data_IF_972676980081
#
_entry.id   IF_972676980081
#
_cell.length_a   1.000
_cell.length_b   1.000
_cell.length_c   1.000
_cell.angle_alpha   90.00
_cell.angle_beta   90.00
_cell.angle_gamma   90.00
#
_symmetry.space_group_name_H-M   'P 1'
#
loop_
_entity.id
_entity.type
_entity.pdbx_description
1 polymer ?
#
# COMPACT_ATOMS: atom_id res chain seq x y z
N UNK A 1 -83.97 -12.49 -40.08
CA UNK A 1 -82.65 -11.51 -40.64
C UNK A 1 -82.38 -13.16 -41.18
N UNK A 2 -82.14 -13.43 -42.31
CA UNK A 2 -81.64 -13.13 -44.01
C UNK A 2 -80.36 -13.11 -43.34
N UNK A 3 -79.22 -13.69 -44.19
CA UNK A 3 -79.44 -15.35 -45.15
C UNK A 3 -78.14 -16.00 -45.28
N UNK A 4 -77.97 -17.19 -45.24
CA UNK A 4 -77.96 -18.15 -46.20
C UNK A 4 -76.88 -18.05 -46.81
N UNK A 5 -75.93 -19.17 -47.47
CA UNK A 5 -75.81 -19.58 -48.44
C UNK A 5 -75.04 -21.33 -48.27
N UNK A 6 -74.73 -22.17 -48.12
CA UNK A 6 -75.47 -23.21 -49.16
C UNK A 6 -73.92 -23.89 -49.99
N UNK A 7 -73.50 -24.76 -49.34
CA UNK A 7 -72.88 -25.97 -50.39
C UNK A 7 -73.30 -26.32 -51.91
N UNK A 8 -72.04 -26.44 -52.88
CA UNK A 8 -72.27 -27.07 -53.82
C UNK A 8 -71.15 -27.72 -54.36
N UNK A 9 -70.86 -29.00 -54.98
CA UNK A 9 -69.46 -29.27 -55.80
C UNK A 9 -70.03 -28.93 -56.87
N UNK A 10 -69.19 -28.40 -57.90
CA UNK A 10 -68.43 -29.49 -59.04
C UNK A 10 -67.16 -29.36 -59.73
N UNK A 11 -66.64 -30.38 -60.07
CA UNK A 11 -66.14 -30.36 -61.18
C UNK A 11 -64.15 -30.38 -60.94
N UNK A 12 -63.82 -31.21 -61.53
CA UNK A 12 -62.52 -31.50 -62.48
C UNK A 12 -62.23 -30.64 -63.55
N UNK A 13 -61.46 -29.50 -63.61
CA UNK A 13 -60.32 -28.71 -64.32
C UNK A 13 -59.03 -28.97 -64.35
N UNK A 14 -58.30 -29.86 -65.55
CA UNK A 14 -56.84 -29.94 -65.49
C UNK A 14 -56.37 -28.40 -66.11
N UNK A 15 -55.31 -27.85 -65.36
CA UNK A 15 -54.89 -26.84 -66.16
C UNK A 15 -52.92 -26.55 -66.21
N UNK A 16 -52.45 -27.33 -67.34
CA UNK A 16 -51.24 -27.17 -67.25
C UNK A 16 -50.24 -26.38 -66.49
N UNK A 17 -49.78 -25.73 -65.56
CA UNK A 17 -49.18 -24.87 -65.18
C UNK A 17 -47.75 -25.52 -65.22
N UNK A 18 -46.72 -24.43 -66.68
CA UNK A 18 -45.66 -25.59 -66.79
C UNK A 18 -44.71 -24.40 -65.79
N UNK A 19 -43.71 -25.83 -65.29
CA UNK A 19 -42.58 -25.32 -63.86
C UNK A 19 -41.82 -24.40 -65.18
N UNK A 20 -41.79 -23.13 -64.42
CA UNK A 20 -40.48 -22.26 -64.64
C UNK A 20 -39.22 -23.08 -63.58
N UNK A 21 -38.23 -23.03 -64.29
CA UNK A 21 -37.35 -23.92 -64.04
C UNK A 21 -36.73 -22.51 -63.69
N UNK A 22 -36.02 -22.67 -62.24
CA UNK A 22 -35.55 -21.56 -61.55
C UNK A 22 -34.01 -21.86 -61.91
N UNK A 23 -33.43 -21.12 -62.65
CA UNK A 23 -32.10 -21.14 -63.47
C UNK A 23 -31.36 -21.51 -61.57
N UNK A 24 -30.83 -22.33 -61.47
CA UNK A 24 -30.21 -22.76 -60.41
C UNK A 24 -28.26 -22.07 -60.88
N UNK A 25 -28.38 -20.79 -60.32
CA UNK A 25 -27.06 -19.78 -59.72
C UNK A 25 -26.02 -21.34 -59.58
N UNK A 26 -25.14 -21.42 -60.53
CA UNK A 26 -23.88 -22.48 -60.12
C UNK A 26 -23.10 -21.79 -59.50
N UNK A 27 -22.98 -21.59 -58.21
CA UNK A 27 -21.77 -20.78 -57.83
C UNK A 27 -20.29 -21.85 -58.00
N UNK A 28 -19.89 -21.50 -59.45
CA UNK A 28 -18.73 -22.26 -59.57
C UNK A 28 -17.58 -21.14 -59.41
N UNK A 29 -16.73 -21.49 -58.42
CA UNK A 29 -15.16 -20.85 -58.13
C UNK A 29 -14.88 -20.01 -59.33
N UNK A 30 -14.84 -20.36 -60.74
CA UNK A 30 -14.67 -19.21 -61.77
C UNK A 30 -15.53 -17.95 -62.04
N UNK A 31 -16.68 -18.19 -61.60
CA UNK A 31 -17.48 -16.67 -61.33
C UNK A 31 -17.10 -15.60 -61.08
N UNK A 32 -17.32 -14.59 -61.44
CA UNK A 32 -17.17 -13.17 -60.63
C UNK A 32 -17.51 -13.27 -59.13
N UNK A 33 -19.07 -13.90 -59.26
CA UNK A 33 -19.53 -13.76 -58.02
C UNK A 33 -18.74 -14.89 -57.27
N UNK A 34 -18.54 -16.16 -57.77
CA UNK A 34 -18.08 -17.20 -56.74
C UNK A 34 -16.40 -16.67 -56.07
N UNK A 35 -15.46 -15.49 -56.87
CA UNK A 35 -14.51 -15.39 -56.52
C UNK A 35 -14.17 -14.06 -55.63
N UNK A 36 -15.65 -13.22 -55.82
CA UNK A 36 -16.25 -12.01 -54.50
C UNK A 36 -16.81 -13.04 -53.24
N UNK A 37 -17.05 -14.39 -53.38
CA UNK A 37 -17.67 -14.90 -52.02
C UNK A 37 -16.87 -15.64 -51.54
N UNK A 38 -15.77 -16.28 -52.69
CA UNK A 38 -14.49 -16.89 -52.09
C UNK A 38 -13.68 -16.05 -52.06
N UNK A 39 -13.33 -15.08 -51.78
CA UNK A 39 -12.52 -13.66 -51.20
C UNK A 39 -13.18 -13.22 -50.58
N UNK A 40 -14.78 -13.03 -50.69
CA UNK A 40 -14.98 -12.58 -49.14
C UNK A 40 -15.23 -13.78 -47.75
N UNK A 41 -14.62 -15.02 -47.98
CA UNK A 41 -14.55 -16.31 -47.47
C UNK A 41 -13.08 -16.25 -46.82
N UNK A 42 -11.66 -15.58 -47.90
CA UNK A 42 -11.03 -15.87 -47.67
C UNK A 42 -10.66 -14.74 -46.61
N UNK A 43 -11.36 -13.76 -46.66
CA UNK A 43 -11.17 -12.11 -45.90
C UNK A 43 -12.25 -12.97 -44.34
N UNK A 44 -13.18 -13.90 -44.30
CA UNK A 44 -13.56 -14.26 -43.28
C UNK A 44 -12.14 -15.32 -42.36
N UNK A 45 -11.67 -15.91 -43.01
CA UNK A 45 -10.42 -16.54 -42.88
C UNK A 45 -9.40 -16.43 -42.28
N UNK A 46 -9.00 -15.13 -42.13
CA UNK A 46 -7.87 -14.34 -41.76
C UNK A 46 -8.15 -13.35 -40.50
N UNK A 47 -8.86 -14.14 -39.22
CA UNK A 47 -8.67 -13.00 -38.57
C UNK A 47 -7.75 -13.88 -37.58
N UNK A 48 -7.24 -12.93 -36.76
CA UNK A 48 -6.29 -13.28 -35.95
C UNK A 48 -6.36 -14.30 -34.66
N UNK A 49 -5.43 -15.25 -34.60
CA UNK A 49 -5.26 -16.11 -33.71
C UNK A 49 -4.80 -15.89 -32.52
N UNK A 50 -3.84 -14.98 -32.72
CA UNK A 50 -2.63 -14.77 -31.40
C UNK A 50 -4.10 -14.12 -29.96
N UNK A 51 -3.87 -14.73 -29.09
CA UNK A 51 -4.43 -14.44 -27.34
C UNK A 51 -3.19 -14.06 -26.33
N UNK A 52 -2.25 -13.93 -26.59
CA UNK A 52 -0.56 -13.70 -25.38
C UNK A 52 -0.92 -12.16 -25.23
N UNK A 53 -0.20 -12.10 -23.89
CA UNK A 53 0.22 -10.58 -23.66
C UNK A 53 1.48 -10.84 -23.75
N UNK A 54 2.79 -10.53 -24.13
CA UNK A 54 3.67 -10.42 -24.68
C UNK A 54 4.66 -9.61 -23.44
N UNK A 55 3.98 -8.74 -23.05
CA UNK A 55 4.64 -7.63 -22.26
C UNK A 55 3.23 -6.97 -21.44
N UNK A 56 3.93 -6.89 -19.58
CA UNK A 56 3.14 -6.28 -18.77
C UNK A 56 3.52 -5.53 -17.59
N UNK A 57 3.35 -3.83 -17.65
CA UNK A 57 4.24 -3.36 -16.48
C UNK A 57 3.46 -2.27 -15.86
N UNK A 58 3.71 -1.74 -14.92
CA UNK A 58 2.88 -0.38 -14.51
C UNK A 58 4.12 0.51 -14.83
N UNK A 59 4.25 1.79 -15.51
CA UNK A 59 4.61 2.68 -15.46
C UNK A 59 4.68 3.60 -14.69
N UNK A 60 5.70 4.28 -14.15
CA UNK A 60 5.78 5.08 -12.89
C UNK A 60 5.12 6.64 -13.17
N UNK A 61 5.30 7.08 -14.74
CA UNK A 61 4.76 8.27 -14.89
C UNK A 61 3.14 8.15 -14.86
N UNK A 62 2.15 7.16 -15.52
CA UNK A 62 1.03 6.79 -15.38
C UNK A 62 0.47 6.47 -14.31
N UNK A 63 1.16 6.05 -12.95
CA UNK A 63 0.74 5.44 -11.65
C UNK A 63 1.45 6.43 -10.37
N UNK A 64 2.35 7.50 -11.05
CA UNK A 64 2.63 8.32 -9.58
C UNK A 64 4.01 7.69 -9.26
N UNK A 65 4.41 6.70 -9.25
CA UNK A 65 5.08 4.99 -8.55
C UNK A 65 7.14 6.22 -8.91
N UNK A 66 7.75 5.79 -8.16
CA UNK A 66 9.34 6.02 -8.24
C UNK A 66 9.64 5.51 -9.29
N UNK A 67 9.52 4.28 -9.48
CA UNK A 67 10.09 3.74 -10.91
C UNK A 67 8.82 2.42 -11.72
N UNK A 68 9.23 1.99 -12.95
CA UNK A 68 8.70 1.28 -12.63
C UNK A 68 8.62 -0.41 -12.74
N UNK A 69 7.25 -1.03 -12.58
CA UNK A 69 6.91 -2.15 -12.49
C UNK A 69 6.74 -3.22 -13.14
N UNK A 70 7.94 -3.92 -13.95
CA UNK A 70 7.78 -4.96 -14.95
C UNK A 70 7.06 -6.33 -14.56
N UNK A 71 6.20 -6.89 -14.99
CA UNK A 71 5.79 -8.00 -14.66
C UNK A 71 6.31 -8.95 -15.18
N UNK A 72 6.58 -10.42 -14.79
CA UNK A 72 7.31 -11.42 -15.44
C UNK A 72 5.62 -12.34 -15.74
N UNK A 73 5.81 -12.69 -17.32
CA UNK A 73 4.72 -13.59 -17.87
C UNK A 73 5.21 -14.68 -18.14
N UNK A 74 4.81 -16.01 -17.01
CA UNK A 74 5.04 -17.63 -17.11
C UNK A 74 3.73 -18.25 -17.87
N UNK A 75 3.29 -18.76 -18.66
CA UNK A 75 2.05 -19.17 -19.55
C UNK A 75 1.00 -17.90 -19.24
N UNK A 76 0.16 -18.13 -18.32
CA UNK A 76 -0.98 -17.54 -18.12
C UNK A 76 -0.93 -16.63 -16.81
N UNK A 77 0.51 -16.85 -16.58
CA UNK A 77 0.33 -16.00 -14.66
C UNK A 77 1.60 -14.85 -15.32
N UNK A 78 1.18 -13.66 -14.79
CA UNK A 78 1.72 -12.34 -15.08
C UNK A 78 1.97 -11.93 -13.03
N UNK A 79 3.45 -11.85 -12.82
CA UNK A 79 4.08 -11.78 -11.74
C UNK A 79 4.51 -10.52 -11.68
N UNK A 80 4.01 -9.49 -10.57
CA UNK A 80 4.45 -8.18 -10.29
C UNK A 80 5.26 -8.43 -8.90
N UNK A 81 6.71 -7.70 -8.75
CA UNK A 81 7.09 -7.80 -7.41
C UNK A 81 7.61 -6.41 -7.11
N UNK A 82 7.41 -5.97 -5.47
CA UNK A 82 8.08 -5.49 -4.61
C UNK A 82 6.97 -3.66 -4.85
N UNK A 83 5.73 -4.00 -5.53
CA UNK A 83 5.13 -2.37 -5.37
C UNK A 83 4.66 -2.22 -4.29
N UNK A 84 4.41 -0.58 -4.24
CA UNK A 84 4.35 -0.19 -3.33
C UNK A 84 2.51 -0.17 -2.63
N UNK A 85 2.52 -0.65 -1.35
CA UNK A 85 0.89 -1.30 -1.06
C UNK A 85 -0.18 -0.59 -1.58
N UNK A 86 0.12 1.26 -1.02
CA UNK A 86 -1.08 1.95 -1.24
C UNK A 86 -1.39 1.78 -2.34
N UNK A 87 -0.75 1.76 -3.57
CA UNK A 87 -0.66 2.48 -5.04
C UNK A 87 -1.99 0.80 -5.93
N UNK A 88 -1.81 -0.19 -5.20
CA UNK A 88 -2.50 -1.70 -5.88
C UNK A 88 -3.84 -1.16 -6.29
N UNK A 89 -4.41 0.05 -5.40
CA UNK A 89 -6.27 0.09 -5.64
C UNK A 89 -6.39 0.94 -6.77
N UNK A 90 -4.87 1.63 -7.54
CA UNK A 90 -5.77 2.28 -8.94
C UNK A 90 -4.61 2.47 -9.69
N UNK A 91 -4.36 0.98 -10.15
CA UNK A 91 -3.23 0.70 -11.06
C UNK A 91 -3.64 0.67 -12.36
N UNK A 92 -3.00 1.59 -13.53
CA UNK A 92 -3.23 1.44 -14.62
C UNK A 92 -1.91 0.19 -15.11
N UNK A 93 -2.07 -0.49 -15.91
CA UNK A 93 -1.37 -1.60 -16.59
C UNK A 93 -1.33 -1.26 -18.26
N UNK A 94 0.26 -0.85 -18.61
CA UNK A 94 0.92 -0.79 -19.79
C UNK A 94 1.00 -2.23 -19.92
N UNK A 95 0.67 -2.57 -21.50
CA UNK A 95 1.33 -4.43 -21.94
C UNK A 95 0.74 -4.05 -23.21
N UNK A 96 1.29 -4.97 -23.96
CA UNK A 96 1.26 -5.35 -25.25
C UNK A 96 0.45 -6.77 -25.55
N UNK A 97 0.08 -7.26 -26.44
CA UNK A 97 -0.84 -8.32 -26.95
C UNK A 97 -0.53 -8.40 -28.83
N UNK A 98 -1.50 -9.77 -29.04
CA UNK A 98 -1.24 -10.24 -30.38
C UNK A 98 -1.74 -9.31 -30.96
N UNK A 99 -1.78 -9.11 -32.30
CA UNK A 99 -2.36 -7.93 -33.34
C UNK A 99 -3.72 -8.79 -33.20
N UNK A 100 -4.33 -7.68 -33.59
CA UNK A 100 -5.72 -7.70 -33.43
C UNK A 100 -6.67 -8.26 -32.44
N UNK A 101 -5.57 -8.43 -31.18
CA UNK A 101 -6.87 -9.27 -29.87
C UNK A 101 -6.92 -7.93 -28.83
N UNK A 102 -8.30 -8.02 -28.29
CA UNK A 102 -8.89 -6.90 -27.44
C UNK A 102 -8.97 -7.33 -26.06
N UNK A 103 -8.82 -7.25 -24.99
CA UNK A 103 -8.54 -7.24 -23.73
C UNK A 103 -9.11 -6.68 -23.03
N UNK A 104 -10.26 -7.52 -21.81
CA UNK A 104 -11.21 -7.13 -20.66
C UNK A 104 -10.87 -7.68 -19.38
N UNK A 105 -10.84 -6.95 -18.86
CA UNK A 105 -11.25 -6.88 -17.16
C UNK A 105 -13.05 -6.68 -16.60
N UNK A 106 -13.24 -8.01 -16.21
CA UNK A 106 -14.95 -7.76 -15.55
C UNK A 106 -15.38 -7.14 -16.78
N UNK A 107 -15.26 -7.57 -18.34
CA UNK A 107 -16.07 -6.96 -19.16
C UNK A 107 -16.19 -5.75 -19.78
N UNK A 108 -14.84 -4.98 -18.93
CA UNK A 108 -14.51 -4.01 -19.24
C UNK A 108 -13.21 -3.93 -20.41
N UNK A 109 -13.68 -3.06 -21.71
CA UNK A 109 -12.63 -3.35 -22.85
C UNK A 109 -11.06 -2.36 -22.10
N UNK A 110 -10.07 -2.97 -21.85
CA UNK A 110 -9.15 -2.27 -21.30
C UNK A 110 -8.28 -1.66 -22.76
N UNK A 111 -7.77 0.18 -22.23
CA UNK A 111 -6.67 0.58 -23.03
C UNK A 111 -5.55 0.27 -21.97
N UNK A 112 -4.27 -0.40 -22.83
CA UNK A 112 -2.82 -0.15 -22.62
C UNK A 112 -3.01 1.16 -22.11
N UNK A 113 -2.24 1.49 -20.76
CA UNK A 113 -1.80 2.84 -20.18
C UNK A 113 -3.15 3.44 -19.62
N UNK A 114 -4.22 3.14 -19.73
CA UNK A 114 -5.67 4.00 -20.12
C UNK A 114 -6.21 3.90 -18.68
N UNK A 115 -6.88 2.17 -18.51
CA UNK A 115 -7.47 1.58 -17.28
C UNK A 115 -7.10 1.47 -15.98
N UNK A 116 -7.50 2.04 -14.75
CA UNK A 116 -7.73 1.84 -13.72
C UNK A 116 -7.89 0.44 -13.22
N UNK A 117 -7.34 -0.42 -12.70
CA UNK A 117 -7.78 -1.86 -11.80
C UNK A 117 -7.43 -1.75 -10.38
N UNK A 118 -7.95 -2.50 -9.66
CA UNK A 118 -7.57 -2.96 -8.32
C UNK A 118 -6.69 -4.36 -8.20
N UNK A 119 -5.51 -4.18 -8.09
CA UNK A 119 -4.84 -5.24 -7.50
C UNK A 119 -4.86 -5.59 -6.04
N UNK A 120 -5.56 -5.26 -5.27
CA UNK A 120 -5.47 -6.03 -3.92
C UNK A 120 -5.86 -7.37 -4.07
N UNK A 121 -6.20 -8.02 -4.94
CA UNK A 121 -6.11 -9.57 -5.18
C UNK A 121 -5.99 -9.59 -6.66
N UNK A 122 -5.67 -10.97 -7.10
CA UNK A 122 -5.65 -11.23 -8.77
C UNK A 122 -6.87 -11.07 -9.66
N UNK A 123 -6.02 -9.98 -10.03
CA UNK A 123 -7.29 -9.63 -11.43
C UNK A 123 -6.90 -10.75 -12.87
N UNK A 124 -8.08 -11.03 -13.53
CA UNK A 124 -8.16 -11.70 -14.76
C UNK A 124 -8.37 -10.85 -16.08
N UNK A 125 -7.56 -10.76 -16.56
CA UNK A 125 -7.02 -10.35 -18.15
C UNK A 125 -7.82 -11.21 -19.28
N UNK A 126 -8.86 -10.98 -19.91
CA UNK A 126 -9.52 -12.32 -20.58
C UNK A 126 -8.89 -11.52 -21.96
N UNK A 127 -8.09 -11.69 -22.57
CA UNK A 127 -7.18 -11.72 -24.19
C UNK A 127 -8.38 -12.44 -25.35
N UNK A 128 -9.00 -11.44 -26.02
CA UNK A 128 -10.49 -11.84 -27.07
C UNK A 128 -9.62 -11.64 -28.09
N UNK A 129 -9.13 -12.89 -28.90
CA UNK A 129 -8.56 -13.15 -30.39
C UNK A 129 -9.57 -12.75 -31.65
N UNK A 130 -9.02 -11.94 -32.66
CA UNK A 130 -10.20 -11.83 -33.53
C UNK A 130 -10.99 -12.72 -33.56
N UNK A 131 -10.62 -13.83 -34.17
CA UNK A 131 -11.49 -15.19 -34.51
C UNK A 131 -12.89 -15.47 -32.94
N UNK A 132 -12.33 -14.67 -32.07
CA UNK A 132 -13.59 -15.05 -31.04
C UNK A 132 -12.99 -16.07 -29.89
N UNK A 133 -11.69 -16.52 -30.06
CA UNK A 133 -11.21 -17.60 -29.09
C UNK A 133 -10.72 -16.35 -28.11
N UNK A 134 -10.41 -17.48 -26.38
CA UNK A 134 -10.43 -16.38 -25.65
C UNK A 134 -9.42 -17.01 -25.16
N UNK A 135 -8.07 -16.65 -24.09
CA UNK A 135 -7.07 -16.53 -23.42
C UNK A 135 -7.55 -15.98 -21.61
N UNK A 136 -7.26 -16.33 -20.94
CA UNK A 136 -7.32 -15.91 -18.96
C UNK A 136 -6.04 -15.49 -18.70
N UNK A 137 -5.29 -14.57 -18.70
CA UNK A 137 -4.19 -14.27 -17.92
C UNK A 137 -4.49 -13.62 -16.75
N UNK A 138 -3.82 -14.55 -15.54
CA UNK A 138 -4.07 -14.06 -14.16
C UNK A 138 -2.69 -12.81 -13.36
N UNK A 139 -3.52 -12.02 -13.50
CA UNK A 139 -2.14 -10.71 -12.63
C UNK A 139 -2.01 -10.74 -11.11
N UNK A 140 -1.38 -10.95 -10.67
CA UNK A 140 -0.84 -11.17 -9.37
C UNK A 140 0.18 -9.95 -8.90
N UNK A 141 -0.36 -9.16 -7.76
CA UNK A 141 0.78 -7.97 -7.80
C UNK A 141 1.34 -8.76 -5.93
N UNK A 142 2.51 -8.74 -5.98
CA UNK A 142 3.26 -8.80 -4.36
C UNK A 142 3.64 -7.56 -4.30
N UNK A 143 2.94 -6.75 -2.71
CA UNK A 143 3.22 -5.52 -1.96
C UNK A 143 4.59 -5.64 -1.32
N UNK A 144 5.24 -4.79 -1.19
CA UNK A 144 6.36 -4.71 -0.12
C UNK A 144 5.99 -2.85 0.77
N UNK A 145 6.59 -3.09 1.61
CA UNK A 145 6.47 -1.84 2.74
C UNK A 145 7.56 -1.50 2.76
N UNK A 146 8.07 -0.57 2.26
CA UNK A 146 9.28 0.49 1.90
C UNK A 146 9.27 1.30 3.42
N UNK A 147 10.53 0.69 4.32
CA UNK A 147 10.84 2.01 5.11
C UNK A 147 11.27 3.10 4.81
N UNK A 148 10.77 4.63 5.11
CA UNK A 148 11.49 5.23 4.76
C UNK A 148 12.41 5.45 6.02
N UNK A 149 13.81 6.44 5.49
CA UNK A 149 14.54 6.99 6.39
C UNK A 149 13.94 7.96 7.07
N UNK A 150 14.59 7.80 8.88
CA UNK A 150 13.23 8.65 9.40
C UNK A 150 13.99 10.16 9.80
N UNK A 151 15.38 10.31 8.96
CA UNK A 151 15.00 11.66 8.61
C UNK A 151 16.12 12.35 9.80
N UNK A 152 16.53 11.42 10.64
CA UNK A 152 17.51 12.52 11.83
C UNK A 152 18.83 12.32 11.11
N UNK A 153 19.29 13.67 10.56
CA UNK A 153 20.79 13.95 9.93
C UNK A 153 22.02 14.39 10.84
N UNK A 154 21.42 14.59 12.09
CA UNK A 154 22.92 14.44 12.76
C UNK A 154 23.17 13.24 13.71
N UNK A 155 24.33 13.19 14.30
CA UNK A 155 24.08 12.05 15.31
C UNK A 155 24.83 12.74 16.39
N UNK A 156 24.49 12.18 17.40
CA UNK A 156 24.33 12.81 19.32
C UNK A 156 25.46 11.79 20.42
N UNK A 157 25.72 12.61 21.28
CA UNK A 157 26.26 12.16 21.97
C UNK A 157 25.52 11.39 23.22
N UNK A 158 25.45 10.99 24.59
CA UNK A 158 24.67 10.35 25.78
C UNK A 158 23.87 12.24 26.56
N UNK A 159 24.59 12.66 26.02
CA UNK A 159 23.97 14.57 26.62
C UNK A 159 22.82 14.92 25.52
N UNK A 160 22.84 14.15 24.37
CA UNK A 160 21.60 15.03 23.30
C UNK A 160 22.64 15.82 22.55
N UNK A 161 23.92 16.13 22.38
CA UNK A 161 25.13 17.24 21.99
C UNK A 161 25.03 16.89 20.57
N UNK A 162 24.99 17.27 19.71
CA UNK A 162 25.31 17.32 18.07
C UNK A 162 26.89 16.19 18.04
N UNK A 163 26.98 15.57 17.45
CA UNK A 163 28.52 14.99 17.46
C UNK A 163 28.29 14.89 15.89
N UNK A 164 29.71 15.13 15.67
CA UNK A 164 29.73 14.01 14.02
C UNK A 164 29.59 12.58 13.37
N UNK A 165 28.72 12.60 12.42
CA UNK A 165 28.45 10.92 12.50
C UNK A 165 29.88 9.87 11.91
N UNK A 166 29.29 8.65 11.76
CA UNK A 166 30.65 7.87 11.36
C UNK A 166 31.92 7.68 12.67
N UNK A 167 31.43 8.10 14.00
CA UNK A 167 32.31 8.00 14.90
C UNK A 167 31.79 6.54 15.76
N UNK A 168 33.04 5.79 15.61
CA UNK A 168 33.19 4.00 16.32
C UNK A 168 32.74 4.00 17.75
N UNK A 169 32.95 5.30 18.51
CA UNK A 169 32.34 5.62 20.11
C UNK A 169 29.96 5.64 20.08
N UNK A 170 29.69 6.29 19.03
CA UNK A 170 28.57 6.00 18.98
C UNK A 170 28.04 5.45 18.03
N UNK A 171 27.86 4.50 17.57
CA UNK A 171 28.19 3.88 15.88
C UNK A 171 26.51 3.41 15.39
N UNK A 172 26.28 4.01 14.40
CA UNK A 172 24.98 2.98 13.67
C UNK A 172 23.77 3.74 14.36
N UNK A 173 23.90 5.02 14.61
CA UNK A 173 22.89 5.90 14.39
C UNK A 173 21.98 6.01 13.51
N UNK A 174 20.52 6.72 13.51
CA UNK A 174 19.70 6.94 11.97
C UNK A 174 21.23 7.48 11.38
N UNK A 175 21.43 8.78 11.65
CA UNK A 175 21.92 9.59 10.84
C UNK A 175 23.44 9.22 9.99
N UNK A 176 23.86 8.21 10.63
CA UNK A 176 25.34 7.16 10.36
C UNK A 176 24.84 6.68 8.94
N UNK A 177 23.62 6.37 8.24
CA UNK A 177 22.77 5.84 7.24
C UNK A 177 22.64 6.36 6.68
N UNK A 178 21.99 5.97 5.07
CA UNK A 178 21.50 6.45 4.04
C UNK A 178 20.00 5.85 3.63
N UNK A 179 19.38 5.81 4.36
CA UNK A 179 17.87 5.31 4.06
C UNK A 179 17.17 5.47 2.70
N UNK A 180 15.92 4.78 2.77
CA UNK A 180 15.47 5.36 1.55
C UNK A 180 14.82 7.15 1.57
N UNK A 181 14.47 8.33 0.94
CA UNK A 181 14.18 9.13 1.20
C UNK A 181 12.38 9.39 1.09
N UNK A 182 11.97 10.19 1.81
CA UNK A 182 10.04 9.98 1.98
C UNK A 182 10.14 11.51 0.37
N UNK A 183 9.32 10.58 -0.20
CA UNK A 183 9.16 11.16 -1.56
C UNK A 183 7.59 11.46 -1.15
N UNK A 184 7.16 12.77 -0.16
CA UNK A 184 5.64 13.15 -1.22
C UNK A 184 5.60 14.14 -1.90
N UNK A 185 4.57 13.93 -2.66
CA UNK A 185 4.24 14.99 -4.15
C UNK A 185 2.97 15.36 -3.39
N UNK A 186 2.48 16.81 -3.04
CA UNK A 186 1.36 17.54 -4.17
C UNK A 186 1.19 18.02 -5.11
N UNK A 187 0.05 17.25 -5.40
CA UNK A 187 -0.21 17.30 -6.82
C UNK A 187 -2.16 17.16 -7.23
N UNK A 188 -2.37 17.25 -7.91
CA UNK A 188 -3.53 16.74 -8.87
C UNK A 188 -3.77 15.72 -9.73
N UNK A 189 -4.55 14.67 -9.06
CA UNK A 189 -5.06 13.12 -9.65
C UNK A 189 -6.06 13.39 -10.90
N UNK A 190 -6.69 14.38 -11.10
CA UNK A 190 -7.67 14.78 -11.90
C UNK A 190 -7.10 15.64 -12.50
N UNK A 191 -8.13 16.15 -13.23
CA UNK A 191 -8.05 18.05 -13.83
C UNK A 191 -8.96 18.88 -12.85
N UNK A 192 -9.18 18.65 -12.05
CA UNK A 192 -9.94 19.62 -11.07
C UNK A 192 -8.65 19.89 -9.86
N UNK A 193 -8.31 21.25 -10.14
CA UNK A 193 -7.49 21.86 -9.23
C UNK A 193 -7.95 22.50 -7.74
N UNK A 194 -9.43 22.20 -7.36
CA UNK A 194 -9.74 22.26 -6.17
C UNK A 194 -9.30 21.18 -5.40
N UNK A 195 -8.79 20.21 -5.76
CA UNK A 195 -9.15 18.90 -5.22
C UNK A 195 -7.92 18.54 -5.18
N UNK A 196 -6.77 19.48 -4.40
CA UNK A 196 -5.16 18.42 -4.41
C UNK A 196 -5.04 17.37 -3.49
N UNK A 197 -4.00 16.54 -3.19
CA UNK A 197 -3.58 15.75 -2.68
C UNK A 197 -2.14 15.67 -2.80
N UNK A 198 -1.99 14.68 -1.67
CA UNK A 198 -0.54 14.34 -1.64
C UNK A 198 -0.63 12.74 -1.98
N UNK A 199 0.64 12.37 -2.94
CA UNK A 199 0.83 11.30 -2.93
C UNK A 199 2.48 10.75 -2.37
N UNK A 200 2.20 9.79 -1.18
CA UNK A 200 3.36 9.42 -0.98
C UNK A 200 4.26 8.10 -1.94
N UNK A 201 4.91 8.34 -2.81
CA UNK A 201 5.34 7.55 -4.23
C UNK A 201 5.95 6.47 -3.00
N UNK A 202 6.49 6.15 -1.75
CA UNK A 202 7.20 5.50 -1.22
C UNK A 202 6.12 3.78 -0.85
N UNK A 203 4.66 4.51 -0.59
CA UNK A 203 4.15 3.82 -0.09
C UNK A 203 2.89 3.45 -1.16
N UNK A 204 2.85 4.44 -2.10
CA UNK A 204 1.75 4.65 -3.06
C UNK A 204 0.41 5.08 -2.27
N UNK A 205 0.37 5.52 -1.45
CA UNK A 205 -1.01 5.70 -0.64
C UNK A 205 -1.16 7.41 -1.43
N UNK A 206 -2.59 8.30 -1.24
CA UNK A 206 -3.16 9.17 -1.60
C UNK A 206 -3.73 9.83 -0.18
N UNK A 207 -2.98 11.08 0.09
CA UNK A 207 -3.66 11.58 0.84
C UNK A 207 -4.19 13.12 0.77
N UNK A 208 -5.72 12.90 1.65
CA UNK A 208 -5.84 14.93 1.43
C UNK A 208 -4.94 15.76 2.10
N UNK A 209 -4.54 17.09 1.21
CA UNK A 209 -3.35 17.98 1.32
C UNK A 209 -3.82 18.54 2.96
N UNK A 210 -5.35 18.95 2.87
CA UNK A 210 -5.91 19.46 4.34
C UNK A 210 -6.88 18.49 5.18
N UNK A 211 -7.02 18.95 5.96
CA UNK A 211 -7.86 18.28 7.13
C UNK A 211 -9.14 18.18 6.56
N UNK A 212 -10.06 17.70 6.68
CA UNK A 212 -11.54 17.56 7.30
C UNK A 212 -11.76 18.75 7.70
N UNK A 213 -13.16 19.70 6.75
CA UNK A 213 -13.47 20.81 7.39
C UNK A 213 -12.36 22.22 7.40
N UNK A 214 -11.75 21.99 6.73
CA UNK A 214 -10.71 23.24 5.82
C UNK A 214 -10.92 23.36 4.38
N UNK A 215 -10.18 24.60 3.79
CA UNK A 215 -10.37 24.85 2.59
C UNK A 215 -9.35 23.75 1.82
N UNK A 216 -9.68 22.75 0.69
CA UNK A 216 -8.56 21.58 0.50
C UNK A 216 -7.22 22.17 -0.58
N UNK A 217 -7.66 23.58 -0.49
CA UNK A 217 -6.24 24.14 -1.63
C UNK A 217 -5.25 24.89 -0.38
N UNK A 218 -5.62 25.60 0.56
CA UNK A 218 -4.66 26.62 1.54
C UNK A 218 -4.86 25.91 2.87
N UNK A 219 -5.93 24.94 2.92
CA UNK A 219 -5.63 24.80 4.67
C UNK A 219 -6.42 25.93 5.24
N UNK A 220 -6.99 26.68 5.04
CA UNK A 220 -7.55 27.84 6.12
C UNK A 220 -8.79 27.26 6.77
N UNK A 221 -9.24 27.59 7.30
CA UNK A 221 -10.41 27.73 8.30
C UNK A 221 -11.45 27.90 7.73
N UNK A 222 -12.98 27.07 7.28
CA UNK A 222 -13.87 27.15 7.12
C UNK A 222 -15.29 27.25 8.26
N UNK A 223 -16.33 27.53 7.28
CA UNK A 223 -17.72 27.42 8.84
C UNK A 223 -17.69 26.28 9.23
N UNK A 224 -17.19 25.25 8.45
CA UNK A 224 -17.40 23.77 9.19
C UNK A 224 -16.41 23.31 10.00
N UNK A 225 -17.58 22.45 10.80
CA UNK A 225 -16.57 21.74 11.87
C UNK A 225 -14.62 21.05 11.37
N UNK A 226 -13.51 21.45 12.18
CA UNK A 226 -12.60 21.30 11.91
C UNK A 226 -11.49 19.88 12.63
N UNK A 227 -12.74 19.54 13.36
CA UNK A 227 -12.63 18.51 14.39
C UNK A 227 -13.63 17.66 14.45
N UNK A 228 -13.70 16.18 14.53
CA UNK A 228 -14.57 15.48 14.53
C UNK A 228 -14.48 14.40 15.63
N UNK A 229 -16.09 13.67 16.30
CA UNK A 229 -16.18 12.64 17.17
C UNK A 229 -15.45 11.46 15.88
N UNK A 230 -15.03 10.19 16.75
CA UNK A 230 -14.51 9.18 15.64
C UNK A 230 -15.32 8.54 14.44
N UNK A 231 -16.70 8.78 14.97
CA UNK A 231 -17.91 7.94 14.21
C UNK A 231 -18.02 9.21 12.82
N UNK A 232 -17.99 10.40 13.49
CA UNK A 232 -17.75 11.50 12.56
C UNK A 232 -16.88 11.98 11.93
N UNK A 233 -15.40 11.36 12.29
CA UNK A 233 -14.33 11.23 11.33
C UNK A 233 -14.54 9.92 9.88
N UNK A 234 -15.31 9.09 10.63
CA UNK A 234 -15.21 7.90 9.49
C UNK A 234 -16.00 8.38 8.23
N UNK A 235 -17.24 8.95 8.59
CA UNK A 235 -18.19 9.87 7.96
C UNK A 235 -17.56 10.94 6.73
N UNK A 236 -16.99 11.10 7.54
CA UNK A 236 -16.09 12.63 6.80
C UNK A 236 -15.04 12.16 6.02
N UNK A 237 -14.41 11.24 5.65
CA UNK A 237 -13.41 10.13 4.49
C UNK A 237 -14.85 9.45 4.19
N UNK A 238 -15.71 9.56 4.16
CA UNK A 238 -16.55 8.06 3.58
C UNK A 238 -17.20 8.97 2.32
N UNK A 239 -17.59 10.42 2.77
CA UNK A 239 -18.43 10.95 1.86
C UNK A 239 -17.35 11.57 0.68
N UNK A 240 -16.27 11.66 1.03
CA UNK A 240 -15.54 11.77 -0.10
C UNK A 240 -15.46 10.84 -1.57
N UNK A 241 -16.19 9.78 -1.02
CA UNK A 241 -16.76 8.80 -2.04
C UNK A 241 -17.49 8.81 -2.59
N UNK A 242 -18.30 9.40 -2.17
CA UNK A 242 -19.58 9.86 -3.02
C UNK A 242 -19.04 10.64 -3.53
N UNK A 243 -18.74 12.00 -3.73
CA UNK A 243 -18.25 13.23 -4.18
C UNK A 243 -17.01 12.57 -5.29
N UNK A 244 -16.51 11.77 -5.29
CA UNK A 244 -15.13 11.12 -5.84
C UNK A 244 -14.32 11.75 -6.02
N UNK A 245 -13.79 12.82 -4.61
CA UNK A 245 -12.65 13.40 -4.52
C UNK A 245 -11.60 13.02 -5.15
N UNK A 246 -10.64 13.92 -5.67
CA UNK A 246 -9.56 13.60 -6.74
C UNK A 246 -9.76 12.56 -7.87
N UNK A 247 -10.80 12.13 -7.60
CA UNK A 247 -11.50 11.01 -8.84
C UNK A 247 -11.29 9.57 -8.21
N UNK A 248 -10.99 9.62 -6.96
CA UNK A 248 -10.84 8.38 -6.01
C UNK A 248 -12.15 8.36 -5.03
N UNK A 249 -12.30 6.94 -5.41
CA UNK A 249 -13.62 6.39 -4.31
C UNK A 249 -13.09 5.49 -3.26
N UNK A 250 -12.14 5.74 -2.50
CA UNK A 250 -11.34 4.37 -1.75
C UNK A 250 -10.99 5.10 -0.28
N UNK A 251 -11.44 6.69 0.31
CA UNK A 251 -10.73 7.18 1.03
C UNK A 251 -11.69 7.25 1.86
N UNK A 252 -10.62 6.87 2.96
CA UNK A 252 -11.12 6.16 4.68
C UNK A 252 -10.09 6.59 5.43
N UNK A 253 -10.35 6.84 6.99
CA UNK A 253 -9.31 6.97 7.96
C UNK A 253 -8.20 6.36 7.85
N UNK A 254 -7.19 6.47 8.07
CA UNK A 254 -5.40 6.01 7.95
C UNK A 254 -5.42 4.69 9.11
N UNK A 255 -4.70 4.16 9.19
CA UNK A 255 -4.13 3.07 10.26
C UNK A 255 -3.22 3.91 10.85
N UNK A 256 -2.34 3.77 11.69
CA UNK A 256 -1.77 4.43 12.85
C UNK A 256 -0.01 3.96 12.20
N UNK A 257 -0.11 2.99 11.64
CA UNK A 257 1.39 2.76 10.51
C UNK A 257 1.43 3.49 9.13
N UNK A 258 0.19 3.72 8.53
CA UNK A 258 0.19 4.89 7.40
C UNK A 258 0.39 6.21 8.30
N UNK A 259 0.35 6.72 8.92
CA UNK A 259 0.41 8.18 9.65
C UNK A 259 1.96 7.55 9.72
N UNK A 260 2.61 7.17 10.30
CA UNK A 260 3.81 7.14 10.92
C UNK A 260 4.46 7.26 9.44
N UNK A 261 4.51 7.03 8.27
CA UNK A 261 5.14 7.31 6.99
C UNK A 261 5.10 8.55 6.52
N UNK A 262 4.54 9.04 7.24
CA UNK A 262 4.59 11.12 7.32
C UNK A 262 5.11 11.69 7.99
N UNK A 263 5.55 10.74 9.02
CA UNK A 263 6.37 11.67 10.38
C UNK A 263 7.93 11.99 9.74
N UNK A 264 8.34 13.31 10.40
CA UNK A 264 10.00 13.03 10.19
C UNK A 264 10.57 13.56 11.73
N UNK A 265 11.65 13.06 11.72
CA UNK A 265 12.33 12.83 12.79
C UNK A 265 13.84 13.62 12.83
N UNK A 266 13.80 14.71 11.14
CA UNK A 266 15.25 15.40 11.48
C UNK A 266 15.42 16.35 12.15
N UNK A 267 14.44 17.13 12.45
CA UNK A 267 14.35 18.28 13.55
C UNK A 267 13.95 18.08 14.73
N UNK A 268 13.48 19.55 15.35
CA UNK A 268 12.48 19.31 16.54
C UNK A 268 11.52 19.76 15.98
N UNK A 269 10.22 19.42 16.73
CA UNK A 269 8.58 19.43 16.48
C UNK A 269 8.58 20.61 15.73
N UNK A 270 7.11 21.05 14.90
CA UNK A 270 6.37 19.40 14.09
C UNK A 270 7.59 18.24 13.92
N UNK A 271 6.94 17.15 13.59
CA UNK A 271 7.41 15.60 13.37
C UNK A 271 6.63 15.75 11.76
N UNK A 272 6.24 16.34 11.34
CA UNK A 272 6.04 16.48 9.99
C UNK A 272 6.22 17.52 9.10
N UNK A 273 6.22 17.12 7.83
CA UNK A 273 6.54 18.34 6.12
C UNK A 273 5.95 19.42 6.45
N UNK A 274 5.43 20.56 7.05
CA UNK A 274 4.50 21.52 6.78
C UNK A 274 4.45 22.18 5.60
N UNK A 275 5.43 21.50 4.56
CA UNK A 275 5.25 22.38 3.19
C UNK A 275 4.50 21.25 2.20
N UNK A 276 4.19 20.80 2.66
CA UNK A 276 3.49 19.23 2.01
C UNK A 276 1.79 19.23 3.29
N UNK A 277 1.93 19.65 4.40
CA UNK A 277 0.93 19.30 5.27
C UNK A 277 0.58 20.61 5.69
N UNK A 278 0.40 21.59 5.19
CA UNK A 278 0.03 23.30 5.91
C UNK A 278 -0.28 23.20 7.39
N UNK A 279 -1.25 22.10 7.44
CA UNK A 279 -2.24 21.65 8.71
C UNK A 279 -1.76 20.57 9.34
N UNK A 280 -0.36 20.30 9.46
CA UNK A 280 -0.08 18.93 9.34
C UNK A 280 0.06 18.96 11.10
N UNK A 281 0.63 20.12 11.86
CA UNK A 281 0.81 19.79 13.31
C UNK A 281 -0.12 19.66 14.27
N UNK A 282 -0.92 18.91 14.38
CA UNK A 282 -1.84 18.54 15.16
C UNK A 282 -1.51 16.97 15.43
N UNK A 283 -3.09 16.49 16.37
CA UNK A 283 -3.23 14.83 16.62
C UNK A 283 -4.08 14.63 15.99
N UNK A 284 -4.40 13.69 14.79
CA UNK A 284 -4.81 12.81 14.15
C UNK A 284 -5.67 11.77 14.32
N UNK A 285 -6.68 11.14 14.47
CA UNK A 285 -7.98 10.20 14.83
C UNK A 285 -6.66 9.03 13.17
N UNK A 286 -6.41 7.81 14.07
CA UNK A 286 -6.47 6.80 13.14
C UNK A 286 -7.81 5.79 13.18
N UNK A 287 -7.64 5.10 12.32
CA UNK A 287 -8.37 3.52 12.56
C UNK A 287 -8.55 2.19 13.46
N UNK A 288 -6.83 2.76 13.68
CA UNK A 288 -6.34 1.33 14.99
C UNK A 288 -6.66 1.05 16.35
N UNK A 289 -7.14 0.53 16.78
CA UNK A 289 -8.14 0.15 17.82
C UNK A 289 -6.90 0.15 18.56
N UNK A 290 -7.01 0.75 19.38
CA UNK A 290 -6.33 1.09 21.10
C UNK A 290 -6.44 -0.12 22.42
N UNK A 291 -7.72 0.09 22.54
CA UNK A 291 -8.31 -0.61 23.84
C UNK A 291 -9.30 -0.89 23.75
N UNK A 292 -10.04 -2.23 22.98
CA UNK A 292 -11.00 -2.49 22.81
C UNK A 292 -11.67 -3.02 24.13
N UNK A 293 -11.03 -3.41 25.79
CA UNK A 293 -11.03 -3.33 26.99
C UNK A 293 -11.48 -2.66 27.61
N UNK A 294 -11.14 -1.04 27.09
CA UNK A 294 -12.02 -0.16 27.79
C UNK A 294 -13.27 0.00 27.95
N UNK A 295 -14.10 0.90 28.89
CA UNK A 295 -15.43 0.85 28.85
C UNK A 295 -16.21 2.02 27.27
N UNK A 296 -15.00 2.80 27.31
CA UNK A 296 -15.41 3.37 26.19
C UNK A 296 -14.19 3.14 24.94
N UNK A 297 -14.10 2.90 24.27
CA UNK A 297 -13.81 2.18 22.92
C UNK A 297 -12.73 2.87 22.89
N UNK A 298 -11.27 3.10 22.44
CA UNK A 298 -10.21 3.66 22.32
C UNK A 298 -9.72 3.69 21.07
N UNK A 299 -8.73 4.93 20.56
CA UNK A 299 -8.26 4.63 19.22
C UNK A 299 -7.13 5.13 19.41
N UNK A 300 -6.20 4.40 18.49
CA UNK A 300 -4.95 4.88 18.50
C UNK A 300 -5.14 6.52 17.67
N UNK A 301 -3.45 7.23 17.69
CA UNK A 301 -3.88 8.48 17.52
C UNK A 301 -2.35 8.80 17.13
N UNK A 302 -1.89 9.60 16.23
CA UNK A 302 -0.57 10.35 15.94
C UNK A 302 -0.68 11.73 16.19
N UNK A 303 0.30 12.21 17.22
CA UNK A 303 0.53 13.51 17.54
C UNK A 303 1.50 14.30 16.73
N UNK A 304 1.90 15.32 15.55
CA UNK A 304 2.58 15.40 15.40
C UNK A 304 3.24 16.50 15.66
N UNK A 305 2.75 17.33 16.81
CA UNK A 305 3.57 18.32 17.61
C UNK A 305 4.59 17.49 18.88
N UNK A 306 4.47 16.32 19.11
CA UNK A 306 5.58 15.90 19.76
C UNK A 306 6.22 14.06 19.22
N UNK A 307 5.43 13.92 18.04
CA UNK A 307 6.24 12.79 17.16
C UNK A 307 5.90 11.84 17.52
N UNK A 308 4.57 11.34 18.75
CA UNK A 308 4.14 9.91 19.36
C UNK A 308 3.27 9.73 18.49
N UNK A 309 2.81 8.01 19.05
CA UNK A 309 1.84 7.70 19.05
C UNK A 309 1.21 8.03 20.28
N UNK A 310 -0.58 8.73 20.44
CA UNK A 310 -1.18 8.21 22.05
C UNK A 310 -2.62 7.75 21.45
N UNK A 311 -3.18 7.88 22.32
CA UNK A 311 -4.65 7.09 22.68
C UNK A 311 -5.66 8.20 22.66
N UNK A 312 -7.28 7.91 22.19
CA UNK A 312 -8.50 9.01 22.79
C UNK A 312 -9.33 8.41 22.64
N UNK A 313 -10.30 8.79 23.37
CA UNK A 313 -11.69 8.11 23.58
C UNK A 313 -12.52 8.32 22.12
N UNK A 314 -13.18 7.69 21.59
CA UNK A 314 -14.11 7.93 20.75
C UNK A 314 -14.68 8.82 20.97
N UNK A 315 -15.54 9.43 21.68
CA UNK A 315 -16.23 10.48 22.16
C UNK A 315 -15.05 11.72 22.65
N UNK A 316 -13.95 11.54 22.28
CA UNK A 316 -12.89 12.96 22.28
C UNK A 316 -13.47 13.74 20.58
N UNK A 317 -13.05 15.13 20.51
CA UNK A 317 -12.56 15.48 19.42
C UNK A 317 -11.58 15.89 18.55
N UNK A 318 -11.26 14.84 17.45
CA UNK A 318 -10.01 15.69 17.22
C UNK A 318 -9.93 15.44 15.46
N UNK A 319 -8.77 16.38 14.77
CA UNK A 319 -8.69 16.24 13.50
C UNK A 319 -8.29 15.21 12.74
N UNK A 320 -8.92 15.00 11.33
CA UNK A 320 -9.03 14.23 9.98
C UNK A 320 -8.20 14.03 9.09
N UNK A 321 -7.34 13.78 9.09
CA UNK A 321 -6.69 13.57 7.46
C UNK A 321 -6.88 11.72 6.61
N UNK A 322 -7.67 12.19 5.63
CA UNK A 322 -8.29 10.72 5.47
C UNK A 322 -6.95 10.41 4.25
N UNK A 323 -7.06 8.90 4.06
CA UNK A 323 -5.85 8.40 3.05
C UNK A 323 -7.00 7.74 2.08
N UNK A 324 -6.25 7.53 1.02
CA UNK A 324 -7.44 6.44 0.05
C UNK A 324 -5.76 5.82 -0.66
N UNK A 325 -6.27 4.27 -0.91
CA UNK A 325 -4.96 3.27 -1.15
C UNK A 325 -5.40 1.85 -0.66
N UNK A 326 -4.74 1.19 -0.95
CA UNK A 326 -4.13 -0.31 -0.39
C UNK A 326 -4.28 0.10 1.23
N UNK A 327 -4.63 -1.25 2.26
CA UNK A 327 -4.47 -1.28 3.25
C UNK A 327 -3.05 -1.29 3.72
N UNK A 328 -2.13 -0.80 4.87
CA UNK A 328 -1.13 -1.58 5.47
C UNK A 328 -1.38 -3.02 5.59
N UNK A 329 -0.30 -4.06 4.41
CA UNK A 329 -0.27 -5.18 5.00
C UNK A 329 -0.17 -5.93 6.58
N UNK A 330 -0.75 -7.17 6.44
CA UNK A 330 -0.67 -7.76 7.64
C UNK A 330 1.31 -8.13 7.59
N UNK A 331 1.46 -8.19 9.11
CA UNK A 331 2.69 -8.41 9.13
C UNK A 331 3.41 -10.11 8.11
N UNK A 332 4.37 -10.47 7.86
CA UNK A 332 4.66 -11.17 7.04
C UNK A 332 5.84 -11.94 7.62
N UNK A 333 6.57 -12.31 8.35
CA UNK A 333 8.08 -12.93 8.74
C UNK A 333 8.28 -14.42 8.74
N UNK A 334 9.31 -14.18 8.53
CA UNK A 334 10.10 -15.93 8.01
C UNK A 334 11.00 -15.92 8.96
N UNK A 335 10.97 -16.97 10.08
CA UNK A 335 12.00 -17.51 10.50
C UNK A 335 12.82 -18.31 9.80
N UNK A 336 14.29 -17.88 9.68
CA UNK A 336 15.30 -18.34 9.34
C UNK A 336 15.97 -19.63 9.81
N UNK A 337 15.91 -19.72 11.26
CA UNK A 337 16.32 -20.83 12.07
C UNK A 337 17.70 -20.59 12.28
N UNK A 338 18.12 -19.56 12.15
CA UNK A 338 19.55 -19.10 12.33
C UNK A 338 19.35 -18.26 13.65
N UNK A 339 18.69 -17.92 13.99
CA UNK A 339 18.17 -17.25 15.48
C UNK A 339 18.16 -15.61 14.79
N UNK A 340 17.67 -15.30 13.07
CA UNK A 340 17.03 -13.99 12.58
C UNK A 340 15.52 -14.44 11.99
N UNK A 341 15.03 -13.61 11.97
CA UNK A 341 13.62 -13.34 11.60
C UNK A 341 13.43 -12.38 10.57
N UNK A 342 13.35 -12.63 9.14
CA UNK A 342 13.31 -11.81 7.57
C UNK A 342 11.61 -11.36 7.81
N UNK A 343 11.62 -9.59 8.03
CA UNK A 343 10.59 -9.17 7.57
C UNK A 343 10.05 -9.37 6.01
N UNK A 344 9.50 -10.13 5.36
CA UNK A 344 9.28 -10.12 3.95
C UNK A 344 8.40 -8.60 3.22
N UNK A 345 7.59 -8.18 4.30
CA UNK A 345 7.07 -6.80 3.54
C UNK A 345 8.13 -5.48 3.50
N UNK A 346 9.39 -5.11 4.94
CA UNK A 346 10.07 -4.05 4.85
C UNK A 346 11.31 -4.85 4.44
N UNK A 347 11.65 -6.38 3.97
CA UNK A 347 13.25 -6.44 3.89
C UNK A 347 13.58 -6.37 5.03
N UNK A 348 13.94 -6.48 6.10
CA UNK A 348 14.76 -6.48 7.06
C UNK A 348 14.66 -7.55 7.87
N UNK A 349 15.89 -7.82 8.07
CA UNK A 349 15.90 -8.95 8.93
C UNK A 349 16.16 -8.36 10.51
N UNK A 350 15.88 -9.14 11.60
CA UNK A 350 15.89 -8.92 12.80
C UNK A 350 16.43 -9.94 13.79
N UNK A 351 17.23 -9.62 14.73
CA UNK A 351 17.14 -10.91 15.65
C UNK A 351 15.98 -11.64 15.94
N UNK A 352 15.88 -12.35 16.36
CA UNK A 352 14.73 -13.21 17.08
C UNK A 352 14.71 -13.17 18.25
N UNK A 353 15.82 -12.68 19.15
CA UNK A 353 15.82 -12.59 20.73
C UNK A 353 16.60 -11.48 20.94
N UNK A 354 15.83 -10.54 21.82
CA UNK A 354 16.26 -9.46 22.38
C UNK A 354 17.95 -10.00 23.27
N UNK A 355 18.97 -8.62 22.76
CA UNK A 355 20.55 -9.33 22.73
C UNK A 355 20.95 -9.54 24.81
N UNK A 356 21.89 -10.65 24.98
CA UNK A 356 21.75 -11.72 25.85
C UNK A 356 20.90 -13.12 26.42
N UNK A 357 20.28 -12.80 25.37
CA UNK A 357 18.96 -14.11 25.19
C UNK A 357 19.10 -14.94 24.41
N UNK A 358 18.52 -16.08 24.06
CA UNK A 358 19.21 -17.22 23.03
C UNK A 358 17.89 -18.43 23.03
N UNK A 359 18.27 -19.33 22.13
CA UNK A 359 17.28 -20.67 22.13
C UNK A 359 16.07 -20.32 21.29
N UNK A 360 15.37 -20.88 21.07
CA UNK A 360 13.72 -21.11 19.77
C UNK A 360 12.51 -19.74 20.53
N UNK A 361 12.63 -20.09 21.48
CA UNK A 361 11.76 -19.50 22.32
C UNK A 361 12.31 -18.46 23.48
N UNK A 362 13.78 -17.91 22.82
CA UNK A 362 14.47 -16.81 24.05
C UNK A 362 14.38 -17.05 25.33
N UNK A 363 13.99 -18.05 25.93
CA UNK A 363 13.85 -18.44 27.04
C UNK A 363 15.61 -18.59 28.09
N UNK A 364 16.62 -18.91 27.35
CA UNK A 364 17.88 -18.85 27.64
C UNK A 364 18.22 -17.90 28.05
N UNK A 365 18.84 -17.59 29.10
CA UNK A 365 19.14 -16.40 29.88
C UNK A 365 18.01 -15.16 29.89
N UNK A 366 18.24 -13.95 30.96
CA UNK A 366 17.96 -12.94 30.47
C UNK A 366 18.35 -11.74 29.82
N UNK A 367 17.49 -10.82 29.10
CA UNK A 367 17.82 -9.74 28.32
C UNK A 367 18.69 -9.05 29.05
N UNK A 368 20.00 -8.84 28.08
CA UNK A 368 20.51 -7.46 28.70
C UNK A 368 20.32 -6.01 28.18
N UNK A 369 20.56 -5.19 29.45
CA UNK A 369 20.37 -3.89 29.55
C UNK A 369 21.34 -3.18 29.36
N UNK A 370 21.77 -1.81 28.18
CA UNK A 370 22.44 -1.32 28.09
C UNK A 370 22.27 -0.08 28.02
N UNK A 371 23.24 1.46 28.27
CA UNK A 371 23.21 2.79 27.99
C UNK A 371 22.93 2.43 26.74
N UNK A 372 22.61 3.67 26.26
CA UNK A 372 22.14 4.04 24.40
C UNK A 372 23.43 3.77 23.84
N UNK A 373 24.79 4.31 23.99
CA UNK A 373 25.80 4.25 23.69
C UNK A 373 26.49 2.71 23.44
N UNK A 374 26.15 1.99 24.34
CA UNK A 374 26.73 0.92 24.26
C UNK A 374 26.14 -0.03 23.79
N UNK A 375 24.63 0.09 23.25
CA UNK A 375 23.70 -0.55 22.67
C UNK A 375 24.22 -0.39 21.37
N UNK A 376 24.42 0.85 21.10
CA UNK A 376 24.56 1.61 19.78
C UNK A 376 26.10 0.49 19.28
N UNK A 377 27.06 0.25 20.31
CA UNK A 377 28.67 -0.14 19.95
C UNK A 377 28.02 -1.75 19.88
N UNK A 378 27.57 -2.53 20.32
CA UNK A 378 26.99 -3.65 20.94
C UNK A 378 26.37 -4.34 19.61
N UNK A 379 25.38 -3.83 19.20
CA UNK A 379 24.38 -3.87 17.63
C UNK A 379 25.77 -3.98 16.42
N UNK A 380 26.42 -2.64 16.76
CA UNK A 380 27.26 -2.48 15.47
C UNK A 380 28.77 -3.83 15.04
N UNK A 381 28.75 -4.09 16.65
CA UNK A 381 30.04 -4.95 16.74
C UNK A 381 29.38 -6.86 16.82
N UNK A 382 28.49 -6.75 15.91
CA UNK A 382 27.96 -8.16 15.92
C UNK A 382 28.07 -8.77 14.12
N UNK A 383 28.58 -10.11 14.26
CA UNK A 383 29.14 -10.69 12.99
C UNK A 383 28.27 -10.47 11.85
N UNK A 384 28.63 -10.01 10.72
CA UNK A 384 27.34 -10.02 9.68
C UNK A 384 28.58 -10.47 8.32
N UNK A 385 27.57 -10.76 7.44
CA UNK A 385 27.76 -10.46 6.08
C UNK A 385 26.81 -9.49 5.09
N UNK A 386 27.23 -9.10 4.24
CA UNK A 386 26.35 -7.94 3.76
C UNK A 386 26.42 -6.99 4.78
N UNK A 387 25.13 -6.22 4.69
CA UNK A 387 24.58 -4.92 5.46
C UNK A 387 25.25 -5.30 7.24
N UNK A 388 25.32 -4.20 7.84
CA UNK A 388 25.85 -4.10 9.50
C UNK A 388 24.73 -3.79 9.89
N UNK A 389 24.73 -4.43 11.46
CA UNK A 389 23.71 -5.07 12.39
C UNK A 389 23.55 -3.52 12.75
N UNK A 390 22.57 -2.81 13.35
CA UNK A 390 22.66 -1.45 14.55
C UNK A 390 20.94 -1.81 15.09
N UNK A 391 21.34 -0.52 16.17
CA UNK A 391 19.94 -0.73 16.59
C UNK A 391 18.62 -0.04 15.69
N UNK A 392 17.80 -0.44 15.78
CA UNK A 392 16.32 0.06 14.45
C UNK A 392 15.91 1.44 14.95
N UNK A 393 16.04 2.18 14.06
CA UNK A 393 15.62 3.35 13.91
C UNK A 393 14.13 3.48 14.13
N UNK A 394 13.09 5.19 14.63
CA UNK A 394 11.82 4.87 14.70
C UNK A 394 10.81 4.13 13.46
N UNK A 395 11.62 4.54 12.22
CA UNK A 395 10.74 3.98 11.58
C UNK A 395 10.71 2.58 11.04
N UNK A 396 11.88 1.43 11.36
CA UNK A 396 12.27 0.20 11.27
C UNK A 396 11.46 -0.10 12.82
N UNK A 397 11.37 0.26 13.54
CA UNK A 397 10.79 -0.26 15.08
C UNK A 397 9.71 -0.21 15.21
N UNK A 398 8.83 0.68 14.33
CA UNK A 398 7.38 0.38 14.41
C UNK A 398 7.13 -0.43 13.23
N UNK A 399 7.80 -1.27 12.54
CA UNK A 399 7.13 -2.47 11.45
C UNK A 399 6.69 -3.24 12.02
N UNK A 400 7.73 -3.74 13.32
CA UNK A 400 7.24 -5.02 13.71
C UNK A 400 6.78 -4.62 15.09
N UNK A 401 6.01 -3.45 15.18
CA UNK A 401 5.08 -3.04 16.31
C UNK A 401 3.48 -3.48 15.97
N UNK A 402 2.84 -4.24 17.17
CA UNK A 402 1.37 -4.75 16.92
C UNK A 402 0.54 -3.45 17.41
N UNK A 403 -0.47 -2.82 16.37
CA UNK A 403 -1.13 -1.95 16.99
C UNK A 403 -2.90 -2.48 16.66
N UNK A 404 -3.00 -4.20 16.71
CA UNK A 404 -4.26 -4.44 16.51
C UNK A 404 -4.65 -5.00 18.06
N UNK A 405 -3.38 -5.60 19.20
CA UNK A 405 -4.00 -5.87 20.46
C UNK A 405 -3.90 -4.99 21.43
N UNK A 406 -4.78 -5.54 22.66
CA UNK A 406 -4.71 -5.05 23.48
C UNK A 406 -3.51 -4.12 23.78
N UNK A 407 -3.93 -2.97 24.34
CA UNK A 407 -2.84 -1.86 24.75
C UNK A 407 -2.59 -3.02 26.09
N UNK A 408 -1.67 -2.52 26.77
CA UNK A 408 -1.12 -3.04 27.86
C UNK A 408 -0.76 -4.60 27.59
N UNK A 409 -0.96 -5.47 26.93
CA UNK A 409 -0.78 -6.49 26.68
C UNK A 409 0.73 -7.39 26.05
N UNK A 410 0.89 -6.98 24.71
CA UNK A 410 2.17 -7.14 23.99
C UNK A 410 1.92 -5.96 22.58
N UNK A 411 2.83 -5.37 21.99
CA UNK A 411 2.92 -4.12 21.16
C UNK A 411 3.44 -5.64 20.21
N UNK A 412 3.62 -6.38 20.16
CA UNK A 412 4.62 -6.97 19.08
C UNK A 412 3.79 -8.51 19.22
N UNK A 413 3.94 -9.23 17.75
CA UNK A 413 4.04 -10.85 17.62
C UNK A 413 5.00 -11.16 18.89
N UNK A 414 4.17 -12.58 19.77
CA UNK A 414 5.12 -12.86 20.66
C UNK A 414 5.39 -14.75 20.09
N UNK A 415 4.77 -15.27 18.88
CA UNK A 415 4.67 -16.01 18.29
C UNK A 415 6.27 -16.08 17.25
N UNK A 416 6.64 -15.00 16.79
CA UNK A 416 7.83 -14.52 15.93
C UNK A 416 8.69 -14.37 16.83
N UNK A 417 8.81 -13.42 17.94
CA UNK A 417 9.32 -12.57 18.65
C UNK A 417 9.20 -12.63 20.42
N UNK A 418 9.92 -14.02 21.01
CA UNK A 418 8.72 -14.75 22.39
C UNK A 418 9.64 -14.28 23.39
N UNK A 419 9.12 -14.41 24.68
CA UNK A 419 9.49 -13.98 25.55
C UNK A 419 10.04 -12.86 25.68
N UNK A 420 9.35 -11.36 25.08
CA UNK A 420 9.72 -10.11 25.10
C UNK A 420 9.17 -9.27 26.00
N UNK A 421 8.91 -9.57 26.80
CA UNK A 421 7.69 -9.19 27.81
C UNK A 421 7.95 -8.36 28.90
N UNK A 422 9.10 -8.64 29.24
CA UNK A 422 9.26 -8.76 31.30
C UNK A 422 10.76 -7.81 31.22
N UNK A 423 10.76 -6.84 30.07
CA UNK A 423 12.28 -6.08 30.41
C UNK A 423 11.78 -4.16 30.03
N UNK A 424 10.57 -4.28 29.59
CA UNK A 424 10.52 -3.11 29.70
C UNK A 424 10.37 -2.09 28.26
N UNK A 425 11.07 -0.78 27.94
CA UNK A 425 11.70 -0.40 26.59
C UNK A 425 12.65 -1.11 26.20
N UNK A 426 12.89 -0.59 24.86
CA UNK A 426 13.87 -0.97 24.11
C UNK A 426 14.31 0.50 23.10
N UNK A 427 15.65 0.22 23.05
CA UNK A 427 16.66 1.50 22.52
C UNK A 427 16.12 1.82 20.76
N UNK A 428 16.34 2.53 20.62
CA UNK A 428 16.10 2.96 19.02
C UNK A 428 17.28 3.99 18.52
N UNK A 429 17.78 4.04 17.10
CA UNK A 429 18.91 5.36 16.86
C UNK A 429 18.60 6.32 16.79
N UNK A 430 17.19 7.08 17.08
CA UNK A 430 17.07 8.38 16.95
C UNK A 430 16.56 9.11 18.00
N UNK A 431 17.64 10.17 18.57
CA UNK A 431 16.78 10.97 19.37
C UNK A 431 15.71 12.36 19.36
N UNK A 432 14.95 12.34 20.18
CA UNK A 432 14.12 13.25 20.22
C UNK A 432 14.89 14.68 20.37
N UNK A 433 14.44 15.70 19.85
CA UNK A 433 14.63 17.21 20.00
C UNK A 433 14.08 18.21 20.59
N UNK A 434 12.72 16.88 21.33
CA UNK A 434 11.65 18.02 21.47
C UNK A 434 11.88 18.62 22.46
N UNK A 435 11.31 19.98 22.84
CA UNK A 435 12.06 21.24 23.87
C UNK A 435 11.65 20.69 25.04
N UNK A 436 11.93 20.42 26.51
CA UNK A 436 11.53 20.22 27.50
C UNK A 436 11.31 18.34 27.52
N UNK A 437 11.50 17.98 26.69
CA UNK A 437 11.38 16.15 26.78
C UNK A 437 12.42 16.00 25.50
N UNK A 438 13.88 16.19 26.07
CA UNK A 438 15.17 15.84 24.94
C UNK A 438 15.20 14.32 25.99
N UNK A 439 15.57 13.37 24.71
CA UNK A 439 16.38 11.90 25.39
C UNK A 439 16.43 11.08 23.87
N UNK A 440 16.86 10.00 24.42
CA UNK A 440 16.74 9.11 22.98
C UNK A 440 15.64 8.14 22.81
N UNK A 441 15.08 8.75 21.92
CA UNK A 441 13.82 7.26 21.81
C UNK A 441 13.60 5.98 21.94
N UNK A 442 12.69 5.36 22.98
CA UNK A 442 12.87 3.66 23.38
C UNK A 442 10.86 3.86 22.49
N UNK A 443 11.22 2.48 22.85
CA UNK A 443 9.63 1.80 22.30
C UNK A 443 9.33 0.94 23.51
N UNK A 444 8.14 1.20 23.66
CA UNK A 444 7.88 0.06 25.25
C UNK A 444 7.04 -0.70 24.46
N UNK A 445 6.78 -1.95 24.42
CA UNK A 445 6.18 -2.99 24.16
C UNK A 445 5.35 -3.56 24.40
N UNK A 446 4.95 -3.22 26.15
CA UNK A 446 3.92 -3.41 27.08
C UNK A 446 2.45 -2.56 26.29
N UNK A 447 3.24 -1.40 26.05
CA UNK A 447 2.34 -0.06 25.86
C UNK A 447 2.09 -0.15 24.32
N UNK A 448 3.16 -0.68 22.99
CA UNK A 448 2.98 -0.44 21.95
C UNK A 448 3.59 1.42 21.82
N UNK A 449 4.19 1.89 22.47
CA UNK A 449 4.25 3.30 22.43
C UNK A 449 5.72 3.95 22.21
N UNK A 450 5.76 4.91 21.64
CA UNK A 450 7.08 5.64 21.25
C UNK A 450 7.16 6.36 22.82
N UNK A 451 8.19 5.75 22.81
CA UNK A 451 8.91 7.04 24.62
C UNK A 451 10.18 7.56 24.43
N UNK A 452 10.53 8.11 25.28
CA UNK A 452 12.02 8.73 25.42
C UNK A 452 12.52 7.80 26.96
N UNK A 453 13.68 8.14 26.90
CA UNK A 453 14.63 8.05 28.07
C UNK A 453 16.09 8.70 27.60
N UNK A 454 16.57 9.03 28.90
CA UNK A 454 18.14 9.80 28.99
C UNK A 454 19.17 9.01 28.63
N UNK A 455 20.18 8.85 27.61
CA UNK A 455 20.93 7.84 27.57
C UNK A 455 21.99 7.38 28.57
N UNK A 456 21.49 7.87 29.66
CA UNK A 456 22.44 7.13 30.64
C UNK A 456 21.80 6.28 31.02
N UNK A 457 20.67 5.85 31.17
CA UNK A 457 19.64 4.66 31.60
C UNK A 457 19.86 3.38 31.15
N UNK A 458 19.35 2.44 31.51
CA UNK A 458 19.98 1.22 30.79
C UNK A 458 18.05 0.51 29.91
N UNK A 459 18.53 0.17 28.93
CA UNK A 459 16.91 0.00 28.22
C UNK A 459 17.73 -1.79 26.88
N UNK A 460 16.75 -2.42 27.25
CA UNK A 460 16.97 -3.53 26.10
C UNK A 460 17.29 -3.04 24.56
N UNK A 461 17.85 -3.94 23.96
CA UNK A 461 17.95 -3.66 22.59
C UNK A 461 18.07 -5.13 21.77
N UNK A 462 16.99 -4.77 20.72
CA UNK A 462 17.11 -5.72 19.72
C UNK A 462 17.95 -5.34 17.79
N UNK A 463 18.71 -6.00 17.74
CA UNK A 463 19.53 -5.20 16.24
C UNK A 463 18.28 -6.00 15.18
N UNK A 464 18.97 -4.88 14.13
CA UNK A 464 18.02 -5.00 12.76
C UNK A 464 18.94 -4.71 11.53
N UNK A 465 19.20 -4.76 10.51
CA UNK A 465 19.87 -4.91 9.21
C UNK A 465 19.43 -4.77 8.06
N UNK A 466 19.46 -4.56 7.32
CA UNK A 466 18.50 -5.07 5.74
C UNK A 466 18.86 -6.40 5.43
N UNK A 467 18.23 -6.72 4.85
CA UNK A 467 17.48 -8.19 4.12
C UNK A 467 18.42 -8.65 3.04
N UNK A 468 18.87 -10.06 3.12
CA UNK A 468 19.78 -10.23 2.20
C UNK A 468 19.35 -10.12 0.44
#
# INVERSE_FOLDING_TARGET
MKSIIRIFFPLLGFLLFHCAQADRVSFDSSSSAGLLFNAGFDYIKNFSTGKQITTFQFRAGDNHLLKDYAGVVIGNQILIQGMPFGAVTRLKATFESSSGSTIFVGGIEQTSGGNSNDFSSPVSYEVVAGNGQKEIYTVTVNVLTPITDAGQTNCFDSASSVIACGQGVFPGQDADYSGIAPILERTTLSNDSSQPVVVDKNTGLVWKTCKEGTNPVDCTALADPTTFTYADAGNACSNLNTVGYAGLKNWRLPDLQEQFTLASYDTAAPYIDLTVFPDGNQTFWSRSLADPASTIPRRWTFNYNNGNNETADEVGILPVRCVAGGSYPAQNFTDLGDGTILDVNTNLLWQKCSVGQSGNECQNSTATFFTWQNALIQCNSLPTTGSRWRIPNVREQLSIARYDLLMGTNGIDLNVFPNNVNYGSSWMSNVSLLAGDIGTFTFDFQYARLSRSNAVYTQAVRCVKDGP
#
